data_IF_498168840602
#
_entry.id   IF_498168840602
#
_cell.length_a   1.000
_cell.length_b   1.000
_cell.length_c   1.000
_cell.angle_alpha   90.00
_cell.angle_beta   90.00
_cell.angle_gamma   90.00
#
_symmetry.space_group_name_H-M   'P 1'
#
loop_
_entity.id
_entity.type
_entity.pdbx_description
1 polymer ?
#
# COMPACT_ATOMS: atom_id res chain seq x y z
N UNK A 1 40.96 -29.64 -14.89
CA UNK A 1 39.92 -29.53 -15.97
C UNK A 1 38.48 -29.79 -15.02
N UNK A 2 37.60 -28.96 -15.92
CA UNK A 2 36.47 -28.31 -15.43
C UNK A 2 36.58 -27.99 -13.68
N UNK A 3 35.84 -26.99 -13.65
CA UNK A 3 34.21 -26.38 -14.31
C UNK A 3 33.62 -25.64 -14.74
N UNK A 4 33.20 -25.05 -15.52
CA UNK A 4 32.43 -23.85 -16.18
C UNK A 4 30.72 -24.22 -15.20
N UNK A 5 30.07 -23.17 -14.89
CA UNK A 5 28.76 -22.65 -15.34
C UNK A 5 27.87 -22.23 -13.94
N UNK A 6 27.76 -20.97 -14.54
CA UNK A 6 27.08 -20.38 -14.17
C UNK A 6 25.48 -20.48 -13.13
N UNK A 7 25.71 -19.38 -11.95
CA UNK A 7 24.61 -19.58 -11.01
C UNK A 7 23.96 -18.15 -11.07
N UNK A 8 22.61 -18.26 -12.38
CA UNK A 8 21.53 -16.76 -12.10
C UNK A 8 21.37 -16.75 -11.03
N UNK A 9 21.32 -15.47 -10.46
CA UNK A 9 20.56 -14.17 -9.64
C UNK A 9 19.16 -14.48 -9.88
N UNK A 10 18.42 -15.41 -8.96
CA UNK A 10 17.06 -14.98 -8.68
C UNK A 10 17.30 -14.22 -7.40
N UNK A 11 16.87 -12.94 -7.87
CA UNK A 11 16.18 -11.87 -7.66
C UNK A 11 14.51 -12.64 -7.34
N UNK A 12 13.96 -12.91 -5.98
CA UNK A 12 12.89 -13.15 -5.64
C UNK A 12 12.28 -11.73 -4.54
N UNK A 13 11.80 -10.97 -5.26
CA UNK A 13 11.02 -9.56 -5.52
C UNK A 13 10.35 -10.15 -4.08
N UNK A 14 10.18 -8.93 -2.73
CA UNK A 14 9.10 -8.98 -1.98
C UNK A 14 7.90 -8.13 -3.06
N UNK A 15 6.69 -9.03 -2.97
CA UNK A 15 5.24 -8.81 -3.90
C UNK A 15 4.75 -8.47 -2.55
N UNK A 16 4.77 -7.01 -1.83
CA UNK A 16 3.48 -6.70 -1.66
C UNK A 16 1.82 -6.67 -2.15
N UNK A 17 1.43 -7.21 -1.45
CA UNK A 17 -0.10 -7.87 -2.01
C UNK A 17 -1.07 -6.78 -2.47
N UNK A 18 -0.75 -6.11 -3.36
CA UNK A 18 -1.84 -5.45 -3.56
C UNK A 18 -3.23 -6.50 -4.65
N UNK A 19 -3.89 -5.97 -3.66
CA UNK A 19 -5.63 -6.43 -3.76
C UNK A 19 -5.80 -5.50 -5.33
N UNK A 20 -6.25 -6.11 -6.72
CA UNK A 20 -6.62 -5.70 -7.56
C UNK A 20 -7.54 -5.92 -7.75
N UNK A 21 -9.07 -5.24 -7.65
CA UNK A 21 -10.30 -5.30 -7.96
C UNK A 21 -11.25 -4.82 -9.38
N UNK A 22 -11.70 -5.20 -10.03
CA UNK A 22 -12.54 -5.09 -11.19
C UNK A 22 -13.83 -4.80 -11.39
N UNK A 23 -14.38 -4.36 -11.74
CA UNK A 23 -15.88 -3.90 -11.42
C UNK A 23 -16.51 -4.49 -12.75
N UNK A 24 -17.21 -5.87 -12.72
CA UNK A 24 -17.88 -6.08 -14.06
C UNK A 24 -18.56 -5.18 -14.83
N UNK A 25 -18.41 -4.97 -16.17
CA UNK A 25 -19.01 -4.65 -17.18
C UNK A 25 -20.39 -4.84 -17.35
N UNK A 26 -22.11 -3.87 -17.23
CA UNK A 26 -23.07 -3.91 -16.82
C UNK A 26 -23.84 -5.00 -18.07
N UNK A 27 -23.69 -5.42 -19.18
CA UNK A 27 -23.95 -5.57 -20.25
C UNK A 27 -24.24 -6.74 -20.61
N UNK A 28 -24.91 -7.65 -19.88
CA UNK A 28 -24.83 -8.74 -19.31
C UNK A 28 -25.91 -8.82 -19.18
N UNK A 29 -27.26 -8.94 -19.47
CA UNK A 29 -28.60 -8.99 -18.87
C UNK A 29 -29.02 -10.32 -19.58
N UNK A 30 -28.94 -11.40 -18.11
CA UNK A 30 -29.54 -12.98 -18.81
C UNK A 30 -30.09 -13.17 -16.86
N UNK A 31 -31.42 -13.50 -17.02
CA UNK A 31 -31.85 -13.45 -15.87
C UNK A 31 -31.86 -14.70 -15.36
N UNK A 32 -31.33 -14.84 -14.28
CA UNK A 32 -32.55 -15.62 -13.12
C UNK A 32 -31.89 -15.71 -11.92
N UNK A 33 -33.01 -15.46 -10.71
CA UNK A 33 -32.58 -15.85 -9.57
C UNK A 33 -31.89 -15.83 -8.50
N UNK A 34 -31.21 -15.58 -7.63
CA UNK A 34 -30.14 -15.72 -6.47
C UNK A 34 -30.29 -15.42 -5.70
N UNK A 35 -30.39 -15.89 -4.20
CA UNK A 35 -30.27 -15.30 -2.71
C UNK A 35 -29.57 -14.64 -2.19
N UNK A 36 -29.56 -13.82 -0.86
CA UNK A 36 -28.14 -12.63 -0.43
C UNK A 36 -27.47 -13.81 0.14
N UNK A 37 -26.95 -15.18 -0.22
CA UNK A 37 -25.61 -15.27 -0.05
C UNK A 37 -24.91 -15.49 -1.10
N UNK A 38 -25.30 -15.30 -2.42
CA UNK A 38 -24.68 -14.98 -3.81
C UNK A 38 -23.84 -13.40 -3.63
N UNK A 39 -23.60 -12.72 -3.22
CA UNK A 39 -22.76 -11.44 -2.73
C UNK A 39 -21.34 -11.75 -2.96
N UNK A 40 -20.82 -12.92 -2.58
CA UNK A 40 -19.61 -13.52 -2.45
C UNK A 40 -18.63 -13.98 -3.36
N UNK A 41 -18.97 -13.92 -4.84
CA UNK A 41 -18.90 -14.73 -5.77
C UNK A 41 -19.02 -13.22 -7.09
N UNK A 42 -18.17 -12.15 -7.19
CA UNK A 42 -17.92 -12.17 -9.05
C UNK A 42 -16.34 -12.47 -9.27
N UNK A 43 -15.24 -12.70 -8.13
CA UNK A 43 -13.77 -12.30 -8.48
C UNK A 43 -12.91 -13.30 -9.44
N UNK A 44 -12.94 -13.06 -10.16
CA UNK A 44 -12.42 -14.06 -11.28
C UNK A 44 -10.58 -13.69 -11.16
N UNK A 45 -9.79 -14.54 -10.66
CA UNK A 45 -8.30 -14.59 -10.80
C UNK A 45 -8.14 -14.65 -12.30
N UNK A 46 -7.42 -13.52 -12.76
CA UNK A 46 -6.21 -13.32 -14.28
C UNK A 46 -5.52 -14.31 -14.71
N UNK A 47 -5.83 -15.74 -15.14
CA UNK A 47 -4.48 -16.68 -15.66
C UNK A 47 -2.95 -15.56 -15.55
N UNK A 48 -2.09 -16.02 -15.64
CA UNK A 48 -0.90 -15.47 -15.68
C UNK A 48 -0.10 -16.30 -17.35
N UNK A 49 -0.54 -15.84 -18.19
CA UNK A 49 0.07 -16.10 -19.47
C UNK A 49 -0.22 -14.90 -21.02
N UNK A 50 0.93 -14.51 -21.28
CA UNK A 50 1.08 -13.55 -22.33
C UNK A 50 1.41 -12.25 -22.07
N UNK A 51 1.95 -11.43 -22.24
CA UNK A 51 2.43 -10.33 -22.44
C UNK A 51 1.39 -9.42 -22.19
N UNK A 52 1.58 -8.70 -21.10
CA UNK A 52 0.52 -7.68 -20.67
C UNK A 52 0.20 -6.28 -21.83
N UNK A 53 -0.55 -6.49 -22.72
CA UNK A 53 -1.27 -5.88 -23.55
C UNK A 53 -2.07 -4.21 -23.05
N UNK A 54 -1.27 -3.70 -22.41
CA UNK A 54 -1.91 -1.81 -21.95
C UNK A 54 -2.83 -1.47 -22.91
N UNK A 55 -2.81 -1.89 -24.37
CA UNK A 55 -3.56 -0.72 -25.48
C UNK A 55 -5.12 -0.70 -25.19
N UNK A 56 -5.68 -1.15 -24.04
CA UNK A 56 -6.85 -1.05 -24.04
C UNK A 56 -7.06 0.15 -22.93
N UNK A 57 -5.83 0.68 -22.53
CA UNK A 57 -6.05 1.63 -21.24
C UNK A 57 -5.60 2.88 -22.37
N UNK A 58 -6.89 3.64 -22.18
CA UNK A 58 -6.87 5.09 -23.12
C UNK A 58 -7.32 5.92 -22.01
N UNK A 59 -8.31 5.79 -21.71
CA UNK A 59 -9.07 6.53 -20.59
C UNK A 59 -8.74 6.57 -19.20
N UNK A 60 -7.90 6.42 -18.50
CA UNK A 60 -7.71 6.32 -17.20
C UNK A 60 -7.72 7.44 -16.11
N UNK A 61 -7.71 6.95 -14.79
CA UNK A 61 -7.53 7.87 -13.84
C UNK A 61 -6.94 7.28 -12.40
N UNK A 62 -5.70 8.13 -11.48
CA UNK A 62 -5.78 7.62 -10.36
C UNK A 62 -6.20 8.77 -9.07
N UNK A 63 -7.21 8.20 -8.33
CA UNK A 63 -7.39 8.92 -7.15
C UNK A 63 -6.95 8.46 -5.65
N UNK A 64 -6.58 9.43 -5.13
CA UNK A 64 -6.66 9.16 -3.25
C UNK A 64 -5.85 9.41 -2.43
N UNK A 65 -5.09 9.21 -1.57
CA UNK A 65 -4.14 9.89 -0.49
C UNK A 65 -2.91 10.16 -0.76
N UNK A 66 -2.06 10.27 0.58
CA UNK A 66 -1.07 10.81 0.03
C UNK A 66 0.40 9.77 -0.54
N UNK A 67 -0.50 8.57 -0.98
CA UNK A 67 0.24 7.40 -1.40
C UNK A 67 0.40 7.16 -2.69
N UNK A 68 -1.06 7.79 -3.40
CA UNK A 68 -1.21 8.41 -4.66
C UNK A 68 -0.40 9.72 -4.91
N UNK A 69 -0.75 10.77 -4.21
CA UNK A 69 0.05 11.92 -4.85
C UNK A 69 1.72 11.53 -4.49
N UNK A 70 2.08 11.03 -3.65
CA UNK A 70 3.50 10.49 -4.00
C UNK A 70 4.26 11.69 -2.76
N UNK A 71 3.60 11.97 -2.08
CA UNK A 71 4.86 12.53 -1.09
C UNK A 71 6.11 11.85 -0.81
N UNK A 72 6.97 12.88 -0.84
CA UNK A 72 8.41 12.58 -0.90
C UNK A 72 8.93 11.89 -2.12
N UNK A 73 8.26 12.06 -3.22
CA UNK A 73 8.95 11.30 -4.00
C UNK A 73 9.01 12.05 -5.81
N UNK A 74 10.47 12.97 -5.27
CA UNK A 74 10.80 13.87 -6.00
C UNK A 74 10.55 15.08 -5.86
N UNK A 75 10.41 15.85 -6.93
CA UNK A 75 9.87 17.20 -7.01
C UNK A 75 8.48 17.43 -7.07
N UNK A 76 7.63 18.29 -5.83
CA UNK A 76 6.50 18.73 -6.23
C UNK A 76 5.51 19.50 -7.19
N UNK A 77 4.99 19.05 -7.95
CA UNK A 77 4.56 19.59 -8.96
C UNK A 77 3.63 20.45 -8.74
N UNK A 78 3.29 21.35 -9.57
CA UNK A 78 2.60 22.88 -9.57
C UNK A 78 3.04 23.94 -9.39
N UNK A 79 2.38 25.03 -9.54
CA UNK A 79 2.79 26.36 -9.27
C UNK A 79 2.08 26.45 -7.59
N UNK A 80 2.78 27.87 -7.04
CA UNK A 80 2.28 28.26 -5.74
C UNK A 80 0.60 28.22 -5.84
N UNK A 81 -0.24 27.61 -5.28
CA UNK A 81 -1.76 27.81 -5.75
C UNK A 81 -2.00 27.22 -6.34
N UNK A 82 -1.58 26.16 -7.05
CA UNK A 82 -2.34 25.04 -8.00
C UNK A 82 -2.73 24.25 -7.53
N UNK A 83 -4.15 23.29 -7.62
CA UNK A 83 -4.70 22.22 -7.12
C UNK A 83 -3.52 21.02 -6.91
N UNK A 84 -2.49 20.66 -7.71
CA UNK A 84 -1.27 19.70 -7.52
C UNK A 84 -0.27 20.52 -6.78
N UNK A 85 0.08 21.57 -6.53
CA UNK A 85 0.86 22.17 -5.07
C UNK A 85 -0.08 21.55 -3.86
N UNK A 86 -1.51 22.48 -3.70
CA UNK A 86 -2.09 22.35 -2.22
C UNK A 86 -2.19 21.20 -2.63
N UNK A 87 -2.15 19.76 -2.96
CA UNK A 87 -2.97 18.47 -2.79
C UNK A 87 -1.16 17.46 -2.68
N UNK A 88 0.15 18.71 -2.36
CA UNK A 88 0.69 18.01 -2.37
C UNK A 88 1.71 16.67 -3.60
N UNK A 89 1.56 16.72 -4.74
CA UNK A 89 1.46 15.85 -5.58
C UNK A 89 3.05 16.13 -6.31
N UNK A 90 3.14 14.77 -6.45
CA UNK A 90 5.11 15.03 -6.62
C UNK A 90 4.94 14.17 -7.82
N UNK A 91 6.54 14.20 -8.88
CA UNK A 91 6.64 13.90 -10.41
C UNK A 91 7.26 12.24 -10.03
N UNK A 92 7.74 11.77 -9.18
CA UNK A 92 8.34 10.52 -9.37
C UNK A 92 7.66 9.67 -8.36
N UNK A 93 5.98 9.71 -8.98
CA UNK A 93 4.85 8.60 -8.25
C UNK A 93 4.68 7.56 -8.98
N UNK A 94 4.15 6.12 -8.31
CA UNK A 94 3.61 5.16 -9.06
C UNK A 94 2.26 5.26 -10.31
N UNK A 95 1.60 6.34 -10.17
CA UNK A 95 0.74 6.69 -11.13
C UNK A 95 1.71 7.10 -12.53
N UNK A 96 2.03 8.35 -12.01
CA UNK A 96 3.43 8.24 -13.67
C UNK A 96 4.22 7.54 -13.83
N UNK A 97 4.14 6.50 -13.72
CA UNK A 97 4.89 5.43 -13.97
C UNK A 97 4.23 4.44 -14.26
N UNK A 98 3.01 4.00 -13.75
CA UNK A 98 2.06 3.37 -14.75
C UNK A 98 1.51 3.98 -16.11
N UNK A 99 1.40 5.37 -16.27
CA UNK A 99 1.42 6.41 -17.54
C UNK A 99 2.38 5.96 -18.23
N UNK A 100 3.93 6.02 -18.01
CA UNK A 100 4.82 5.63 -18.89
C UNK A 100 4.81 4.16 -19.40
N UNK A 101 4.39 3.23 -18.69
CA UNK A 101 4.51 1.88 -19.36
C UNK A 101 2.82 2.24 -19.78
N UNK A 102 2.08 2.09 -19.45
CA UNK A 102 1.06 1.97 -20.89
C UNK A 102 1.22 3.53 -22.20
N UNK A 103 2.56 3.86 -22.12
CA UNK A 103 2.76 4.80 -22.94
C UNK A 103 1.84 5.21 -23.93
N UNK A 104 2.03 5.34 -25.20
CA UNK A 104 1.15 6.14 -26.25
C UNK A 104 -0.35 5.34 -26.34
N UNK A 105 -1.09 4.82 -26.08
CA UNK A 105 -2.40 4.13 -25.49
C UNK A 105 -2.66 5.08 -24.91
N UNK A 106 -2.53 5.63 -23.79
CA UNK A 106 -2.71 7.13 -22.81
C UNK A 106 -3.08 7.84 -23.80
N UNK A 107 -4.20 8.41 -23.98
CA UNK A 107 -4.96 9.56 -24.32
C UNK A 107 -5.76 10.63 -23.50
N UNK A 108 -6.09 10.04 -22.30
CA UNK A 108 -6.22 11.11 -21.49
C UNK A 108 -6.23 10.10 -19.78
N UNK A 109 -5.04 10.97 -19.01
CA UNK A 109 -5.05 10.19 -17.51
C UNK A 109 -5.09 11.03 -16.17
N UNK A 110 -6.66 11.35 -15.98
CA UNK A 110 -6.74 12.33 -14.75
C UNK A 110 -5.92 11.80 -13.83
N UNK A 111 -5.34 12.78 -12.68
CA UNK A 111 -4.51 12.75 -11.86
C UNK A 111 -5.22 13.62 -10.30
N UNK A 112 -6.51 13.48 -9.95
CA UNK A 112 -6.85 13.92 -8.68
C UNK A 112 -6.26 13.68 -7.21
N UNK A 113 -5.51 12.72 -6.91
CA UNK A 113 -5.14 12.30 -5.57
C UNK A 113 -4.60 13.62 -4.62
N UNK A 114 -4.73 13.49 -3.41
CA UNK A 114 -4.47 15.10 -2.59
C UNK A 114 -3.96 13.94 -1.30
N UNK A 115 -2.87 14.77 -1.09
CA UNK A 115 -2.47 14.65 -0.01
C UNK A 115 -3.32 14.92 1.80
N UNK A 116 -3.65 13.84 2.42
CA UNK A 116 -4.72 13.89 3.93
C UNK A 116 -6.19 13.43 3.08
N UNK A 117 -6.51 13.22 2.03
CA UNK A 117 -7.77 12.91 1.65
C UNK A 117 -8.17 11.31 2.49
N UNK A 118 -9.39 11.76 3.12
CA UNK A 118 -10.11 10.83 3.94
C UNK A 118 -11.05 9.66 2.58
N UNK A 119 -11.86 8.68 3.13
CA UNK A 119 -12.54 8.08 2.05
C UNK A 119 -13.92 8.92 2.01
N UNK A 120 -13.94 10.05 1.90
CA UNK A 120 -14.57 11.21 1.70
C UNK A 120 -14.37 11.87 0.81
N UNK A 121 -13.07 12.41 0.78
CA UNK A 121 -12.55 13.03 0.27
C UNK A 121 -12.42 12.07 -1.40
N UNK A 122 -11.70 11.09 -1.41
CA UNK A 122 -11.03 10.13 -2.53
C UNK A 122 -12.98 9.86 -3.22
N UNK A 123 -13.84 9.68 -1.90
CA UNK A 123 -15.55 9.50 -3.02
C UNK A 123 -15.71 10.85 -4.20
N UNK A 124 -15.21 12.35 -3.33
CA UNK A 124 -15.53 13.39 -4.18
C UNK A 124 -14.26 13.24 -5.53
N UNK A 125 -13.33 12.75 -5.22
CA UNK A 125 -12.72 12.85 -6.46
C UNK A 125 -13.03 11.88 -7.01
N UNK A 126 -13.64 10.56 -6.62
CA UNK A 126 -14.28 9.48 -7.91
C UNK A 126 -15.46 10.62 -8.69
N UNK A 127 -16.18 11.44 -8.21
CA UNK A 127 -17.53 12.30 -8.49
C UNK A 127 -16.98 13.34 -9.41
N UNK A 128 -15.94 13.83 -9.16
CA UNK A 128 -15.60 14.69 -10.08
C UNK A 128 -14.49 14.48 -11.36
N UNK A 129 -14.12 12.92 -11.32
CA UNK A 129 -13.59 12.45 -12.42
C UNK A 129 -14.51 12.25 -13.91
N UNK A 130 -13.92 13.05 -15.07
CA UNK A 130 -14.41 12.87 -16.13
C UNK A 130 -14.82 11.53 -16.55
N UNK A 131 -16.01 10.79 -16.95
CA UNK A 131 -16.50 9.79 -17.62
C UNK A 131 -15.55 8.65 -18.46
N UNK A 132 -16.47 7.79 -19.19
CA UNK A 132 -15.74 7.14 -19.50
C UNK A 132 -14.23 6.75 -19.25
N UNK A 133 -14.05 5.94 -18.14
CA UNK A 133 -12.85 5.56 -18.10
C UNK A 133 -13.01 4.16 -18.29
N UNK A 134 -11.79 3.65 -18.75
CA UNK A 134 -11.38 1.67 -18.85
C UNK A 134 -10.50 1.41 -17.48
N UNK A 135 -9.57 2.17 -16.75
CA UNK A 135 -9.52 2.06 -15.52
C UNK A 135 -9.37 3.29 -14.96
N UNK A 136 -9.77 2.98 -13.29
CA UNK A 136 -9.50 3.69 -12.21
C UNK A 136 -8.60 2.68 -11.01
N UNK A 137 -7.76 3.50 -10.80
CA UNK A 137 -6.92 3.06 -9.41
C UNK A 137 -6.64 3.91 -8.01
N UNK A 138 -6.63 3.57 -7.49
CA UNK A 138 -6.60 4.11 -5.80
C UNK A 138 -6.14 3.85 -4.95
N UNK A 139 -5.78 4.73 -3.93
CA UNK A 139 -5.86 4.41 -2.57
C UNK A 139 -6.72 5.19 -1.36
N UNK A 140 -7.03 4.46 -0.48
CA UNK A 140 -7.82 5.14 0.60
C UNK A 140 -7.85 4.49 1.69
N UNK A 141 -7.40 5.21 2.74
CA UNK A 141 -7.98 4.71 3.89
C UNK A 141 -6.72 5.36 4.96
N UNK A 142 -7.40 6.64 5.65
CA UNK A 142 -6.59 7.39 7.25
C UNK A 142 -7.48 7.06 8.36
N UNK A 143 -8.79 6.92 7.97
CA UNK A 143 -9.73 6.47 9.21
C UNK A 143 -9.25 5.15 9.64
N UNK A 144 -8.85 4.25 8.75
CA UNK A 144 -8.05 2.98 9.14
C UNK A 144 -6.91 2.73 9.94
N UNK A 145 -6.29 3.93 9.76
CA UNK A 145 -4.57 3.55 10.67
C UNK A 145 -4.27 3.02 12.07
N UNK A 146 -5.31 3.27 12.75
CA UNK A 146 -5.73 3.10 14.25
C UNK A 146 -6.35 1.55 14.12
N UNK A 147 -7.23 1.34 13.34
CA UNK A 147 -8.08 0.41 12.79
C UNK A 147 -7.28 -0.79 12.51
N UNK A 148 -6.23 -0.63 11.27
CA UNK A 148 -5.07 -1.68 10.83
C UNK A 148 -4.49 -1.78 11.66
N UNK A 149 -3.99 -1.00 12.61
CA UNK A 149 -3.08 -1.51 13.82
C UNK A 149 -3.67 -2.48 14.98
N UNK A 150 -4.96 -2.28 15.32
CA UNK A 150 -5.64 -2.93 16.49
C UNK A 150 -5.82 -4.31 15.40
N UNK A 151 -5.83 -4.37 14.15
CA UNK A 151 -6.53 -5.64 13.56
C UNK A 151 -4.62 -6.82 13.18
N UNK A 152 -3.83 -5.76 13.00
CA UNK A 152 -2.59 -6.24 12.84
C UNK A 152 -2.36 -6.97 14.22
N UNK A 153 -2.35 -6.43 15.52
CA UNK A 153 -2.28 -7.00 16.37
C UNK A 153 -3.34 -8.03 17.44
N UNK A 154 -4.12 -8.09 16.31
CA UNK A 154 -5.20 -9.49 16.78
C UNK A 154 -4.62 -10.13 15.69
N UNK A 155 -4.41 -10.21 14.77
CA UNK A 155 -3.73 -11.38 13.48
C UNK A 155 -2.45 -11.89 14.14
N UNK A 156 -1.70 -11.10 15.19
CA UNK A 156 -0.39 -11.69 15.72
C UNK A 156 -1.07 -12.33 16.27
N UNK A 157 -1.93 -12.02 17.59
CA UNK A 157 -2.32 -12.92 18.12
C UNK A 157 -3.45 -14.03 18.08
N UNK A 158 -4.00 -14.32 16.77
CA UNK A 158 -5.00 -15.14 16.22
C UNK A 158 -4.36 -16.09 15.09
N UNK A 159 -3.08 -15.57 14.55
CA UNK A 159 -2.82 -16.32 13.43
C UNK A 159 -1.78 -16.33 13.10
N UNK A 160 -0.87 -15.30 13.54
CA UNK A 160 0.93 -15.91 13.78
C UNK A 160 1.49 -17.02 14.43
N UNK A 161 0.76 -16.70 15.67
CA UNK A 161 1.35 -17.94 16.69
C UNK A 161 0.91 -18.91 16.45
N UNK A 162 0.24 -19.59 16.09
CA UNK A 162 -0.48 -20.87 15.47
C UNK A 162 0.15 -21.08 13.98
N UNK A 163 0.62 -20.49 13.53
CA UNK A 163 1.25 -20.80 12.18
C UNK A 163 2.93 -21.12 11.92
N UNK A 164 3.52 -20.29 13.40
CA UNK A 164 4.90 -20.35 13.87
C UNK A 164 5.27 -21.68 14.89
N UNK A 165 4.30 -22.12 15.49
CA UNK A 165 4.28 -23.47 15.99
C UNK A 165 4.27 -24.43 14.99
N UNK A 166 3.42 -24.45 14.02
CA UNK A 166 3.30 -25.80 12.64
C UNK A 166 4.23 -25.78 11.89
N UNK A 167 5.01 -24.69 11.46
CA UNK A 167 6.59 -24.22 11.25
C UNK A 167 7.48 -25.24 12.14
N UNK A 168 7.48 -24.52 13.13
CA UNK A 168 8.66 -25.23 14.13
C UNK A 168 8.46 -27.18 14.43
N UNK A 169 6.85 -27.52 14.76
CA UNK A 169 6.63 -28.87 14.55
C UNK A 169 6.94 -29.81 13.62
N UNK A 170 6.79 -28.93 12.28
CA UNK A 170 7.17 -29.82 11.15
C UNK A 170 9.02 -29.45 10.90
N UNK A 171 9.54 -28.80 11.61
CA UNK A 171 10.80 -28.90 11.21
C UNK A 171 11.67 -29.70 12.39
N UNK A 172 10.81 -30.01 13.54
CA UNK A 172 11.09 -30.80 14.87
C UNK A 172 11.44 -32.08 13.96
N UNK A 173 10.76 -33.45 13.50
CA UNK A 173 11.41 -34.42 12.90
C UNK A 173 12.31 -34.40 11.90
N UNK A 174 12.57 -33.40 11.35
CA UNK A 174 13.90 -33.10 10.28
C UNK A 174 15.03 -32.82 10.94
N UNK A 175 15.25 -31.88 12.43
CA UNK A 175 16.24 -31.77 13.02
C UNK A 175 17.59 -32.85 13.31
N UNK A 176 18.45 -33.39 13.79
CA UNK A 176 19.02 -34.46 14.03
C UNK A 176 18.64 -34.65 15.54
N UNK A 177 18.66 -36.22 15.57
CA UNK A 177 17.68 -36.98 16.42
C UNK A 177 18.56 -36.95 17.64
N UNK A 178 20.10 -36.44 17.27
CA UNK A 178 20.99 -36.81 18.72
C UNK A 178 21.19 -35.62 19.49
N UNK A 179 19.95 -34.80 19.31
CA UNK A 179 19.65 -33.40 19.99
C UNK A 179 20.88 -32.26 19.80
N UNK A 180 21.79 -32.11 18.94
CA UNK A 180 22.58 -31.14 18.48
C UNK A 180 21.53 -30.56 17.25
N UNK A 181 20.47 -30.59 16.68
CA UNK A 181 20.31 -29.61 15.82
C UNK A 181 19.45 -28.12 16.46
N UNK A 182 19.68 -27.19 15.86
CA UNK A 182 19.50 -25.81 16.31
C UNK A 182 18.82 -24.93 15.68
N UNK A 183 17.70 -24.55 15.32
CA UNK A 183 16.91 -23.50 14.70
C UNK A 183 16.90 -22.30 15.50
N UNK A 184 17.50 -21.42 14.71
CA UNK A 184 17.77 -20.04 15.15
C UNK A 184 16.65 -19.51 14.29
N UNK A 185 15.63 -18.73 14.78
CA UNK A 185 14.41 -17.56 14.62
C UNK A 185 15.36 -15.70 15.01
N UNK A 186 15.56 -15.50 13.65
CA UNK A 186 16.11 -13.94 13.52
C UNK A 186 14.37 -13.34 14.18
N UNK A 187 14.57 -12.21 15.03
CA UNK A 187 13.70 -11.47 15.50
C UNK A 187 13.66 -10.21 14.26
N UNK A 188 12.60 -9.55 14.33
CA UNK A 188 12.20 -8.28 13.73
C UNK A 188 12.75 -6.97 14.92
N UNK A 189 13.66 -5.86 14.01
CA UNK A 189 14.08 -4.70 14.73
C UNK A 189 13.33 -3.78 15.22
N UNK A 190 12.58 -3.04 16.09
CA UNK A 190 11.79 -1.68 16.33
C UNK A 190 12.11 -0.64 14.83
N UNK A 191 11.01 -0.03 14.19
CA UNK A 191 10.82 0.79 13.50
C UNK A 191 11.26 2.23 13.57
N UNK A 192 10.85 2.43 14.97
CA UNK A 192 11.21 3.77 15.31
C UNK A 192 12.15 4.14 16.71
N UNK A 193 12.89 5.12 16.72
CA UNK A 193 13.06 5.59 17.87
C UNK A 193 12.09 6.05 18.85
N UNK A 194 12.14 5.86 20.20
CA UNK A 194 10.70 6.94 21.34
C UNK A 194 11.20 7.42 21.73
N UNK A 195 12.38 7.97 22.46
CA UNK A 195 13.11 8.69 23.58
C UNK A 195 12.78 9.98 23.29
N UNK A 196 12.69 10.88 21.95
CA UNK A 196 12.60 12.00 21.91
C UNK A 196 11.14 12.22 21.21
N UNK A 197 10.50 13.32 21.10
CA UNK A 197 9.72 13.77 19.95
C UNK A 197 10.11 14.41 18.86
N UNK A 198 11.14 14.33 18.79
CA UNK A 198 11.77 14.97 17.69
C UNK A 198 10.99 14.23 16.20
N UNK A 199 10.90 13.22 15.62
CA UNK A 199 10.10 12.98 14.49
C UNK A 199 8.53 13.58 14.51
N UNK A 200 7.97 14.47 15.80
CA UNK A 200 6.72 14.87 15.17
C UNK A 200 7.16 16.12 15.72
N UNK A 201 8.04 16.66 15.68
CA UNK A 201 8.70 18.42 15.81
C UNK A 201 9.65 19.17 14.96
N UNK A 202 10.77 18.17 15.15
CA UNK A 202 12.02 18.94 14.28
C UNK A 202 12.44 18.63 12.99
N UNK A 203 11.55 17.17 12.34
CA UNK A 203 11.85 17.15 10.97
C UNK A 203 11.59 17.91 9.79
N UNK A 204 11.99 17.83 8.93
CA UNK A 204 12.02 18.85 8.05
C UNK A 204 10.58 18.35 7.26
N UNK A 205 9.91 17.41 7.63
CA UNK A 205 8.59 17.53 7.29
C UNK A 205 7.35 18.01 8.35
N UNK A 206 7.82 18.49 9.73
CA UNK A 206 7.39 19.22 10.69
C UNK A 206 7.05 20.58 10.65
N UNK A 207 7.85 21.13 9.72
CA UNK A 207 8.37 22.38 9.98
C UNK A 207 7.77 23.70 8.94
N UNK A 208 7.27 25.07 9.86
CA UNK A 208 6.19 25.51 8.89
C UNK A 208 7.20 26.74 7.62
N UNK A 209 7.63 26.12 7.11
CA UNK A 209 8.60 26.47 5.42
C UNK A 209 7.66 25.98 4.97
N UNK A 210 7.59 24.62 5.16
CA UNK A 210 7.04 23.69 4.23
C UNK A 210 5.00 23.71 4.78
N UNK A 211 4.68 24.17 5.47
CA UNK A 211 3.07 24.37 6.50
C UNK A 211 2.51 25.79 6.03
N UNK A 212 3.50 26.87 6.16
CA UNK A 212 2.74 28.07 6.50
C UNK A 212 1.67 28.77 5.80
N UNK A 213 1.60 28.45 3.97
CA UNK A 213 0.22 28.76 3.05
C UNK A 213 -0.18 27.82 2.75
N UNK A 214 0.26 26.49 2.34
CA UNK A 214 -0.40 25.35 1.58
C UNK A 214 -0.78 24.76 3.14
N UNK A 215 -0.81 24.52 3.96
CA UNK A 215 -1.08 23.31 5.25
C UNK A 215 -2.73 24.12 5.36
N UNK A 216 -2.89 25.81 5.42
CA UNK A 216 -3.87 26.29 6.36
C UNK A 216 -5.26 24.90 6.26
N UNK A 217 -5.12 24.25 5.15
CA UNK A 217 -6.67 23.53 4.66
C UNK A 217 -6.25 22.06 5.21
N UNK A 218 -5.08 21.39 4.92
CA UNK A 218 -4.85 19.70 5.34
C UNK A 218 -4.26 19.88 6.61
N UNK A 219 -3.90 20.81 7.95
CA UNK A 219 -3.28 20.71 9.09
C UNK A 219 -4.76 20.63 10.28
N UNK A 220 -6.04 20.36 9.85
CA UNK A 220 -6.92 20.05 10.37
C UNK A 220 -6.68 18.56 10.57
N UNK A 221 -6.31 17.47 9.81
CA UNK A 221 -5.38 16.15 9.53
C UNK A 221 -4.50 15.80 9.54
N UNK A 222 -3.61 16.42 10.17
CA UNK A 222 -1.65 15.37 10.00
C UNK A 222 -1.95 14.91 11.49
N UNK A 223 -1.82 13.85 11.25
CA UNK A 223 -1.42 12.90 12.08
C UNK A 223 0.19 12.62 12.56
N UNK A 224 0.63 13.48 13.34
CA UNK A 224 1.99 13.34 13.96
C UNK A 224 2.74 12.09 14.26
N UNK A 225 3.87 12.12 13.65
CA UNK A 225 4.76 11.17 14.57
C UNK A 225 4.89 11.06 15.98
N UNK A 226 3.57 11.41 16.91
CA UNK A 226 4.36 11.46 18.07
C UNK A 226 5.17 9.50 18.75
N UNK A 227 6.16 10.15 20.10
CA UNK A 227 6.32 9.21 20.35
C UNK A 227 5.43 7.77 20.96
N UNK A 228 4.01 7.98 21.30
CA UNK A 228 2.88 7.30 22.01
C UNK A 228 2.65 6.36 20.26
N UNK A 229 2.55 7.30 19.33
CA UNK A 229 2.25 6.71 18.41
C UNK A 229 3.72 5.63 17.61
N UNK A 230 4.75 6.24 17.78
CA UNK A 230 6.29 5.41 17.28
C UNK A 230 6.34 4.24 18.44
N UNK A 231 6.02 4.14 19.53
CA UNK A 231 5.79 3.33 20.36
C UNK A 231 4.70 2.34 20.23
N UNK A 232 3.51 2.65 19.91
CA UNK A 232 2.54 1.53 19.37
C UNK A 232 2.72 0.66 18.41
N UNK A 233 3.65 1.31 17.30
CA UNK A 233 3.87 0.54 15.83
C UNK A 233 5.65 -0.41 16.35
N UNK A 234 6.13 -0.09 17.51
CA UNK A 234 7.11 -0.83 17.49
C UNK A 234 6.57 -1.92 18.95
N UNK A 235 5.47 -1.47 19.41
CA UNK A 235 4.96 -2.84 19.75
C UNK A 235 4.48 -3.99 18.94
N UNK A 236 3.64 -3.28 18.01
CA UNK A 236 3.92 -4.67 16.86
C UNK A 236 4.86 -5.51 16.95
N UNK A 237 6.09 -5.09 16.54
CA UNK A 237 7.29 -5.86 16.38
C UNK A 237 7.48 -6.53 17.79
N UNK A 238 7.67 -5.86 18.57
CA UNK A 238 7.56 -6.54 19.90
C UNK A 238 6.62 -7.88 20.49
N UNK A 239 5.40 -7.69 19.68
CA UNK A 239 4.37 -8.75 20.16
C UNK A 239 4.86 -9.97 18.91
N UNK A 240 5.48 -9.63 17.86
CA UNK A 240 5.79 -10.34 16.75
C UNK A 240 6.81 -11.24 17.37
N UNK A 241 8.09 -10.65 18.16
CA UNK A 241 8.78 -11.16 18.63
C UNK A 241 8.92 -12.38 19.87
N UNK A 242 7.57 -11.79 20.59
CA UNK A 242 7.00 -12.41 21.69
C UNK A 242 5.96 -13.62 21.60
N UNK A 243 5.57 -13.73 19.95
CA UNK A 243 4.77 -14.93 19.73
C UNK A 243 5.41 -16.66 19.42
N UNK A 244 6.55 -15.92 19.37
CA UNK A 244 7.72 -17.30 19.71
C UNK A 244 7.77 -17.58 21.16
#
# INVERSE_FOLDING_TARGET
MAALRAWFLWTALWTAQCASYAIPDNNTRGSSNTSPADALSPLVRREESSTVSLGFVQRWATIGDSFTAGIGSGQRQGRFFSSDWQCSRYSHIWPYLVNMYIGSASKDFQFPPCSGARSQGVYQQAKDLAGNLDVVMLTAGESACAAVINKAQENIDTILKPNLREILEALAPKMRSDKNGIVVYNSYAPFFETDSEDCATNEQWTKPEWQAWEFWNLARNLLPLTAARRQRFNQLVDSINKAI
#
